data_IF_929265280698
#
_entry.id   IF_929265280698
#
_cell.length_a   1.000
_cell.length_b   1.000
_cell.length_c   1.000
_cell.angle_alpha   90.00
_cell.angle_beta   90.00
_cell.angle_gamma   90.00
#
_symmetry.space_group_name_H-M   'P 1'
#
loop_
_entity.id
_entity.type
_entity.pdbx_description
1 polymer ?
#
# COMPACT_ATOMS: atom_id res chain seq x y z
N UNK A 1 -9.76 13.40 -25.38
CA UNK A 1 -10.36 13.75 -23.97
C UNK A 1 -9.51 14.46 -23.43
N UNK A 2 -9.61 15.27 -22.32
CA UNK A 2 -8.81 15.89 -21.39
C UNK A 2 -8.35 15.13 -20.68
N UNK A 3 -6.51 14.91 -20.14
CA UNK A 3 -5.85 14.19 -19.30
C UNK A 3 -5.60 14.93 -18.07
N UNK A 4 -6.36 14.51 -17.41
CA UNK A 4 -6.36 15.07 -15.79
C UNK A 4 -5.04 14.46 -14.89
N UNK A 5 -4.42 13.22 -15.27
CA UNK A 5 -3.40 12.59 -14.60
C UNK A 5 -2.25 12.28 -15.24
N UNK A 6 -1.16 12.44 -14.97
CA UNK A 6 0.17 12.10 -15.45
C UNK A 6 0.12 10.64 -15.38
N UNK A 7 0.25 10.02 -13.95
CA UNK A 7 -0.24 8.54 -14.16
C UNK A 7 -1.12 7.99 -13.46
N UNK A 8 -1.65 7.13 -13.87
CA UNK A 8 -3.05 5.93 -12.94
C UNK A 8 -1.89 5.03 -12.05
N UNK A 9 -1.58 4.76 -11.05
CA UNK A 9 -0.93 3.63 -10.31
C UNK A 9 -2.01 2.90 -9.95
N UNK A 10 -1.87 1.48 -10.65
CA UNK A 10 -2.91 0.52 -10.11
C UNK A 10 -1.88 -0.75 -9.92
N UNK A 11 -2.73 -0.78 -8.40
CA UNK A 11 -1.91 -1.95 -7.31
C UNK A 11 -2.34 -2.11 -5.77
N UNK A 12 -1.58 -2.85 -5.18
CA UNK A 12 -1.53 -3.26 -3.86
C UNK A 12 -1.50 -1.71 -2.92
N UNK A 13 -2.23 -1.77 -1.76
CA UNK A 13 -2.59 -0.85 -1.05
C UNK A 13 -2.39 -1.61 -0.11
N UNK A 14 -1.45 -1.39 1.57
CA UNK A 14 -1.32 -2.28 2.87
C UNK A 14 -0.21 -1.12 3.38
N UNK A 15 -0.38 -1.81 5.16
CA UNK A 15 0.47 -0.94 5.84
C UNK A 15 1.95 -1.85 6.04
N UNK A 16 2.83 -1.68 6.21
CA UNK A 16 4.37 -2.01 7.11
C UNK A 16 4.09 -1.68 8.40
N UNK A 17 4.28 -3.09 9.19
CA UNK A 17 3.96 -2.70 10.61
C UNK A 17 5.79 -3.37 11.14
N UNK A 18 6.70 -2.70 11.14
CA UNK A 18 7.72 -2.79 11.43
C UNK A 18 8.94 -3.19 12.62
N UNK A 19 9.10 -3.97 13.05
CA UNK A 19 9.75 -4.71 14.27
C UNK A 19 11.41 -4.06 14.18
N UNK A 20 11.99 -3.58 15.00
CA UNK A 20 13.13 -3.28 14.59
C UNK A 20 14.12 -3.60 15.96
N UNK A 21 15.19 -3.66 15.67
CA UNK A 21 16.27 -4.17 16.82
C UNK A 21 16.22 -5.62 17.71
N UNK A 22 15.30 -6.86 16.78
CA UNK A 22 15.13 -7.86 17.48
C UNK A 22 16.31 -8.68 17.29
N UNK A 23 16.53 -9.43 18.58
CA UNK A 23 18.20 -10.28 19.03
C UNK A 23 18.20 -11.57 18.29
N UNK A 24 16.42 -11.87 17.94
CA UNK A 24 16.85 -13.43 17.18
C UNK A 24 15.27 -13.03 16.22
N UNK A 25 15.51 -14.31 15.82
CA UNK A 25 13.69 -14.54 15.06
C UNK A 25 12.89 -15.38 16.45
N UNK A 26 11.62 -15.21 16.08
CA UNK A 26 10.34 -15.70 17.10
C UNK A 26 10.98 -17.38 17.15
N UNK A 27 11.02 -18.09 18.10
CA UNK A 27 10.85 -19.25 18.08
C UNK A 27 9.73 -20.17 18.76
N UNK A 28 8.91 -21.33 18.65
CA UNK A 28 7.38 -21.30 19.20
C UNK A 28 7.55 -21.41 20.46
N UNK A 29 6.36 -21.32 20.40
CA UNK A 29 6.07 -21.23 22.24
C UNK A 29 7.18 -20.23 23.08
N UNK A 30 7.83 -19.60 22.66
CA UNK A 30 8.74 -18.12 23.34
C UNK A 30 8.35 -16.57 22.78
N UNK A 31 8.05 -15.76 24.10
CA UNK A 31 8.21 -14.13 23.16
C UNK A 31 9.62 -13.50 22.88
N UNK A 32 10.06 -12.63 22.31
CA UNK A 32 10.83 -11.83 22.24
C UNK A 32 10.19 -10.51 21.97
N UNK A 33 11.30 -9.86 22.52
CA UNK A 33 10.79 -8.30 22.50
C UNK A 33 11.42 -7.57 21.50
N UNK A 34 11.14 -6.83 20.80
CA UNK A 34 11.30 -5.74 19.60
C UNK A 34 11.65 -4.19 21.03
N UNK A 35 12.94 -3.58 19.98
CA UNK A 35 13.27 -2.67 20.72
C UNK A 35 12.35 -1.70 20.37
N UNK A 36 11.73 -1.39 19.22
CA UNK A 36 11.46 -0.04 18.18
C UNK A 36 10.49 -0.99 17.13
N UNK A 37 9.02 -0.11 17.15
CA UNK A 37 7.63 -0.46 16.49
C UNK A 37 7.85 0.92 15.18
N UNK A 38 7.47 0.80 14.14
CA UNK A 38 7.47 1.63 13.08
C UNK A 38 6.23 1.23 12.53
N UNK A 39 4.97 1.82 12.10
CA UNK A 39 4.22 1.98 11.06
C UNK A 39 3.82 2.96 9.87
N UNK A 40 4.34 2.15 8.38
CA UNK A 40 4.42 3.51 7.53
C UNK A 40 3.75 2.41 6.36
N UNK A 41 3.72 3.34 4.98
CA UNK A 41 3.26 2.83 4.39
C UNK A 41 3.83 2.25 3.34
N UNK A 42 3.37 0.65 3.25
CA UNK A 42 3.76 -0.44 2.38
C UNK A 42 3.61 -0.78 0.74
N UNK A 43 3.69 -1.22 -0.12
CA UNK A 43 3.23 -1.78 -0.52
C UNK A 43 4.18 -0.79 -1.41
N UNK A 44 4.57 -1.46 -2.95
CA UNK A 44 5.49 -0.88 -3.75
C UNK A 44 5.22 0.24 -4.91
N UNK A 45 4.07 -0.19 -5.17
CA UNK A 45 2.84 0.91 -5.73
C UNK A 45 2.86 2.03 -4.89
N UNK A 46 2.09 1.59 -3.74
CA UNK A 46 1.95 3.16 -2.60
C UNK A 46 2.85 3.84 -2.74
N UNK A 47 4.13 3.53 -3.07
CA UNK A 47 5.31 3.75 -2.59
C UNK A 47 5.56 4.56 -3.39
N UNK A 48 5.61 3.81 -4.49
CA UNK A 48 6.10 4.50 -6.05
C UNK A 48 5.35 5.93 -6.67
N UNK A 49 4.12 5.86 -6.04
CA UNK A 49 2.66 6.57 -6.45
C UNK A 49 3.02 8.04 -5.26
N UNK A 50 3.85 7.50 -4.32
CA UNK A 50 3.76 8.82 -3.42
C UNK A 50 4.88 9.31 -3.69
N UNK A 51 6.45 9.04 -3.76
CA UNK A 51 6.98 9.50 -3.81
C UNK A 51 7.43 10.26 -5.95
N UNK A 52 6.57 9.81 -7.19
CA UNK A 52 6.44 10.20 -7.98
C UNK A 52 5.89 11.48 -7.91
N UNK A 53 4.55 11.51 -7.02
CA UNK A 53 3.16 12.95 -6.69
C UNK A 53 4.83 14.07 -6.10
N UNK A 54 5.30 13.29 -5.00
CA UNK A 54 6.58 14.50 -4.63
C UNK A 54 7.32 15.01 -5.65
N UNK A 55 7.27 14.14 -6.18
CA UNK A 55 8.69 14.75 -7.48
C UNK A 55 7.30 15.86 -8.71
N UNK A 56 6.37 16.40 -8.12
CA UNK A 56 5.96 17.21 -8.74
C UNK A 56 4.27 16.71 -10.01
N UNK A 57 4.51 15.33 -10.20
CA UNK A 57 4.10 14.32 -11.10
C UNK A 57 2.66 14.64 -10.54
N UNK A 58 1.32 14.53 -11.57
CA UNK A 58 -0.10 14.53 -10.96
C UNK A 58 -0.25 13.15 -11.08
N UNK A 59 -0.45 12.14 -10.22
CA UNK A 59 -0.48 10.89 -9.85
C UNK A 59 -2.48 10.55 -9.30
N UNK A 60 -2.86 10.03 -10.04
CA UNK A 60 -3.98 8.86 -9.25
C UNK A 60 -3.22 7.78 -8.78
N UNK A 61 -4.19 6.79 -8.15
CA UNK A 61 -4.25 5.84 -7.43
C UNK A 61 -5.73 4.94 -7.56
N UNK A 62 -5.21 3.64 -8.28
CA UNK A 62 -6.60 2.37 -7.79
C UNK A 62 -6.53 1.44 -7.25
N UNK A 63 -7.24 0.81 -6.08
CA UNK A 63 -6.45 0.09 -5.58
C UNK A 63 -7.74 -0.04 -4.42
N UNK A 64 -7.63 -1.63 -3.25
CA UNK A 64 -8.74 -1.84 -2.46
C UNK A 64 -7.87 -1.53 -1.24
N UNK A 65 -8.51 -1.18 -0.05
CA UNK A 65 -8.50 -0.90 1.01
C UNK A 65 -9.41 -1.20 2.10
N UNK A 66 -9.66 -1.92 3.60
CA UNK A 66 -11.13 -2.06 4.46
C UNK A 66 -11.36 -0.89 4.61
N UNK A 67 -12.93 -0.91 5.33
CA UNK A 67 -13.09 0.03 6.16
C UNK A 67 -12.66 0.17 7.55
N UNK A 68 -11.13 0.36 7.63
CA UNK A 68 -10.86 0.34 9.02
C UNK A 68 -9.34 1.83 9.31
N UNK A 69 -8.80 1.24 10.67
CA UNK A 69 -8.07 2.31 10.77
C UNK A 69 -6.48 2.31 9.61
N UNK A 70 -6.06 1.26 9.09
CA UNK A 70 -5.08 0.93 8.49
C UNK A 70 -5.19 1.61 6.66
N UNK A 71 -6.87 1.26 6.78
CA UNK A 71 -6.83 2.26 5.32
C UNK A 71 -7.00 3.53 5.65
N UNK A 72 -7.59 4.04 6.48
CA UNK A 72 -7.40 5.59 6.82
C UNK A 72 -6.64 5.91 6.91
N UNK A 73 -5.47 5.42 7.41
CA UNK A 73 -3.57 5.80 8.19
C UNK A 73 -3.15 6.05 6.00
N UNK A 74 -4.05 4.76 5.17
CA UNK A 74 -2.78 4.39 4.19
C UNK A 74 -3.62 5.64 3.35
N UNK A 75 -4.88 6.31 3.05
CA UNK A 75 -5.49 7.01 2.49
C UNK A 75 -4.75 8.57 2.86
N UNK A 76 -4.48 8.59 4.45
CA UNK A 76 -4.01 9.73 4.71
C UNK A 76 -2.50 10.01 4.19
N UNK A 77 -1.83 8.81 3.63
CA UNK A 77 -0.47 9.06 3.68
C UNK A 77 -0.28 9.67 2.27
N UNK A 78 -1.23 8.62 1.45
CA UNK A 78 -1.37 8.89 0.02
C UNK A 78 -1.44 10.51 -0.28
N UNK A 79 -2.64 11.04 0.24
CA UNK A 79 -3.23 12.41 0.34
C UNK A 79 -1.81 13.46 0.48
N UNK A 80 -1.39 13.36 1.90
CA UNK A 80 -0.34 14.03 2.26
C UNK A 80 0.61 14.18 1.36
N UNK A 81 1.04 13.32 0.29
CA UNK A 81 1.99 13.35 -0.47
C UNK A 81 1.63 13.47 -1.98
N UNK A 82 -0.04 14.18 -2.44
CA UNK A 82 -0.61 15.14 -2.89
C UNK A 82 -1.09 13.93 -3.99
N UNK A 83 -1.34 12.35 -3.93
CA UNK A 83 -1.77 11.42 -4.73
C UNK A 83 -3.58 11.59 -4.51
N UNK A 84 -3.82 11.57 -5.99
CA UNK A 84 -5.37 11.34 -5.55
C UNK A 84 -5.97 9.96 -5.32
N UNK A 85 -6.87 9.94 -4.66
CA UNK A 85 -7.17 8.81 -3.88
C UNK A 85 -8.72 8.49 -4.12
N UNK A 86 -8.93 9.24 -5.09
CA UNK A 86 -10.85 9.01 -5.34
C UNK A 86 -11.00 7.57 -6.10
N UNK A 87 -10.20 6.87 -6.64
CA UNK A 87 -10.40 5.74 -7.59
C UNK A 87 -9.82 4.71 -6.37
N UNK A 88 -9.71 4.92 -4.93
CA UNK A 88 -9.30 3.52 -4.18
C UNK A 88 -10.40 3.49 -3.62
N UNK A 89 -10.94 1.65 -3.87
CA UNK A 89 -11.48 1.29 -3.08
C UNK A 89 -11.90 1.04 -1.64
N UNK A 90 -13.17 1.42 -1.16
CA UNK A 90 -13.56 1.03 0.71
C UNK A 90 -14.04 -0.20 0.47
N UNK A 91 -13.66 -2.00 1.11
CA UNK A 91 -14.40 -3.09 1.36
C UNK A 91 -15.10 -2.88 3.07
N UNK A 92 -16.11 -3.21 3.23
CA UNK A 92 -16.46 -3.73 4.58
C UNK A 92 -16.50 -5.15 4.86
N UNK A 93 -16.30 -5.99 3.97
CA UNK A 93 -15.91 -7.55 4.27
C UNK A 93 -14.56 -7.72 4.26
N UNK A 94 -13.41 -6.99 3.78
CA UNK A 94 -12.57 -7.21 3.95
C UNK A 94 -11.26 -6.04 4.43
N UNK A 95 -10.44 -6.39 5.72
CA UNK A 95 -9.78 -5.95 6.60
C UNK A 95 -8.60 -5.26 4.72
N UNK A 96 -8.12 -4.29 5.46
CA UNK A 96 -6.36 -3.68 4.97
C UNK A 96 -5.33 -4.56 5.05
N UNK A 97 -5.12 -4.52 4.30
CA UNK A 97 -4.00 -5.78 4.23
C UNK A 97 -2.38 -5.08 4.71
N UNK A 98 -1.74 -5.90 5.53
CA UNK A 98 -0.70 -5.49 6.71
C UNK A 98 0.40 -6.25 6.15
N UNK A 99 2.03 -6.00 6.14
CA UNK A 99 2.83 -6.60 6.12
C UNK A 99 3.48 -6.53 7.87
N UNK A 100 4.10 -7.61 8.39
CA UNK A 100 4.69 -7.75 9.52
C UNK A 100 6.27 -7.72 9.03
N UNK A 101 7.32 -7.04 9.08
CA UNK A 101 8.69 -7.03 9.14
C UNK A 101 9.45 -6.45 10.28
N UNK A 102 9.97 -8.12 10.46
CA UNK A 102 11.00 -8.37 11.50
C UNK A 102 12.22 -8.14 11.12
N UNK A 103 12.84 -6.70 11.20
CA UNK A 103 14.34 -6.81 11.67
C UNK A 103 15.58 -7.49 12.18
N UNK A 104 16.44 -7.87 11.61
CA UNK A 104 17.21 -8.91 12.44
C UNK A 104 18.84 -8.54 11.82
N UNK A 105 19.23 -7.70 11.91
CA UNK A 105 20.54 -7.00 12.14
C UNK A 105 20.35 -6.64 10.52
N UNK A 106 21.37 -7.25 9.53
CA UNK A 106 21.36 -6.76 8.29
C UNK A 106 20.10 -7.64 7.09
N UNK A 107 19.40 -8.56 8.04
CA UNK A 107 18.57 -9.73 7.45
C UNK A 107 16.87 -8.96 7.98
N UNK A 108 16.05 -9.38 6.95
CA UNK A 108 14.82 -9.51 7.64
C UNK A 108 13.80 -10.41 7.14
N UNK A 109 12.35 -10.95 7.75
CA UNK A 109 11.48 -11.68 7.45
C UNK A 109 10.11 -10.99 7.15
N UNK A 110 9.36 -11.87 6.73
CA UNK A 110 8.02 -10.82 6.29
C UNK A 110 6.66 -11.43 6.19
N UNK A 111 5.68 -11.27 6.76
CA UNK A 111 4.68 -12.17 7.36
C UNK A 111 3.36 -10.75 6.51
N UNK A 112 2.97 -11.20 5.78
CA UNK A 112 1.51 -10.59 4.86
C UNK A 112 0.33 -10.88 4.67
N UNK A 113 -0.40 -10.15 5.74
CA UNK A 113 -1.64 -10.77 5.24
C UNK A 113 -2.33 -9.71 4.26
N UNK A 114 -3.02 -10.40 2.96
CA UNK A 114 -2.78 -9.70 1.78
C UNK A 114 -4.43 -8.37 2.29
N UNK A 115 -5.40 -9.51 3.10
CA UNK A 115 -6.41 -8.28 3.15
C UNK A 115 -7.56 -7.80 2.04
N UNK A 116 -8.14 -6.66 1.68
CA UNK A 116 -8.84 -6.22 0.76
C UNK A 116 -7.86 -5.79 -0.66
N UNK A 117 -6.65 -5.89 -0.64
CA UNK A 117 -5.81 -5.54 -1.89
C UNK A 117 -5.82 -7.24 -2.47
N UNK A 118 -6.48 -8.57 -2.20
CA UNK A 118 -6.30 -9.93 -2.59
C UNK A 118 -7.74 -9.69 -3.89
N UNK A 119 -8.34 -8.63 -3.40
CA UNK A 119 -9.76 -8.56 -4.01
C UNK A 119 -9.69 -7.88 -5.35
N UNK A 120 -9.02 -7.04 -5.33
CA UNK A 120 -9.02 -6.01 -6.55
C UNK A 120 -9.07 -6.73 -8.13
N UNK A 121 -10.14 -6.50 -8.75
CA UNK A 121 -10.18 -6.96 -9.79
C UNK A 121 -10.17 -5.62 -10.99
N UNK A 122 -10.15 -5.84 -12.45
CA UNK A 122 -10.07 -5.06 -13.33
C UNK A 122 -11.83 -4.25 -13.45
N UNK A 123 -12.93 -5.22 -12.84
CA UNK A 123 -13.77 -4.31 -12.93
C UNK A 123 -14.24 -3.20 -11.76
N UNK A 124 -13.02 -3.38 -10.88
CA UNK A 124 -12.60 -2.20 -9.70
C UNK A 124 -12.41 -0.61 -10.10
N UNK A 125 -11.61 -0.71 -11.32
CA UNK A 125 -11.11 0.02 -11.85
C UNK A 125 -11.76 0.65 -12.95
N UNK A 126 -12.49 1.89 -12.56
CA UNK A 126 -13.30 2.76 -13.19
C UNK A 126 -12.22 3.07 -14.85
N UNK A 127 -13.12 2.92 -15.89
CA UNK A 127 -12.88 3.33 -17.36
C UNK A 127 -12.09 4.43 -17.65
N UNK A 128 -13.12 5.70 -17.23
CA UNK A 128 -12.88 6.95 -17.20
C UNK A 128 -11.60 7.29 -16.48
N UNK A 129 -11.19 6.65 -15.15
CA UNK A 129 -9.88 6.97 -14.40
C UNK A 129 -8.64 6.61 -15.86
N UNK A 130 -8.42 4.95 -15.98
CA UNK A 130 -7.34 4.61 -17.26
C UNK A 130 -7.71 5.92 -18.79
N UNK A 131 -8.69 6.14 -19.45
CA UNK A 131 -9.08 7.14 -20.46
C UNK A 131 -8.50 8.96 -19.49
N UNK A 132 -8.38 8.83 -18.65
CA UNK A 132 -7.93 10.44 -18.24
C UNK A 132 -6.76 10.40 -17.50
N UNK A 133 -5.96 9.22 -17.36
CA UNK A 133 -4.55 8.92 -17.34
C UNK A 133 -4.17 9.17 -18.71
N UNK A 134 -2.27 9.72 -18.75
CA UNK A 134 -1.60 9.62 -19.62
C UNK A 134 -0.68 8.25 -19.78
N UNK A 135 -0.50 8.25 -18.53
CA UNK A 135 0.34 6.80 -18.07
C UNK A 135 -0.10 5.82 -17.10
N UNK A 136 -0.64 4.36 -17.58
CA UNK A 136 -0.78 3.16 -16.47
C UNK A 136 0.18 2.77 -16.23
N UNK A 137 0.69 2.80 -14.99
CA UNK A 137 1.71 1.99 -13.96
C UNK A 137 0.88 0.98 -13.07
N UNK A 138 1.21 -0.45 -13.78
CA UNK A 138 1.13 -1.53 -12.58
C UNK A 138 2.24 -2.41 -12.32
N UNK A 139 2.09 -2.68 -10.71
CA UNK A 139 3.13 -3.22 -10.18
C UNK A 139 2.44 -4.64 -9.71
N UNK A 140 3.22 -5.10 -8.64
CA UNK A 140 2.85 -6.12 -7.77
C UNK A 140 1.74 -7.09 -8.47
N UNK A 141 2.33 -7.83 -9.97
CA UNK A 141 1.16 -8.58 -10.65
C UNK A 141 1.33 -10.26 -10.44
N UNK A 142 2.38 -10.66 -9.48
CA UNK A 142 2.56 -11.89 -9.13
C UNK A 142 2.19 -12.50 -7.17
N UNK A 143 1.44 -11.81 -6.54
CA UNK A 143 0.93 -11.66 -5.48
C UNK A 143 -0.23 -12.03 -5.26
#
# INVERSE_FOLDING_TARGET
MKKDFDVLVVGELNVDLILNQITKFPEIGKEILASQMEVTLGSSSAIFASNLSTLGTKVAFAGNLGVDQFGDFTISCLKSKGVDTHHIGRSADHATGATIVLNFGEDRAMVTYQGAMKYLTFSDIADEAIKRARHLHLSSIFL
#
